data_IF_303930025003
#
_entry.id   IF_303930025003
#
_cell.length_a   1.000
_cell.length_b   1.000
_cell.length_c   1.000
_cell.angle_alpha   90.00
_cell.angle_beta   90.00
_cell.angle_gamma   90.00
#
_symmetry.space_group_name_H-M   'P 1'
#
loop_
_entity.id
_entity.type
_entity.pdbx_description
1 polymer ?
#
# COMPACT_ATOMS: atom_id res chain seq x y z
N UNK A 1 1.23 -35.83 13.92
CA UNK A 1 1.75 -34.77 14.59
C UNK A 1 3.18 -35.75 15.42
N UNK A 2 4.58 -35.87 15.23
CA UNK A 2 5.04 -36.64 17.02
C UNK A 2 5.15 -35.84 18.06
N UNK A 3 4.47 -36.59 18.96
CA UNK A 3 4.27 -36.50 20.13
C UNK A 3 5.35 -36.83 20.50
N UNK A 4 6.16 -35.64 21.15
CA UNK A 4 7.62 -35.54 22.32
C UNK A 4 7.02 -36.04 23.86
N UNK A 5 7.27 -36.73 24.13
CA UNK A 5 7.14 -37.54 25.32
C UNK A 5 8.47 -37.58 26.12
N UNK A 6 8.60 -36.63 27.30
CA UNK A 6 9.55 -36.58 28.38
C UNK A 6 10.41 -36.60 27.96
N UNK A 7 10.88 -34.96 27.81
CA UNK A 7 12.17 -34.59 27.56
C UNK A 7 12.65 -33.53 28.60
N UNK A 8 12.85 -33.21 29.85
CA UNK A 8 12.94 -32.12 30.49
C UNK A 8 13.60 -31.02 29.35
N UNK A 9 12.43 -30.41 29.14
CA UNK A 9 13.20 -28.83 27.88
C UNK A 9 13.22 -27.72 28.87
N UNK A 10 14.30 -27.13 28.23
CA UNK A 10 14.49 -25.17 29.17
C UNK A 10 13.47 -25.06 28.94
N UNK A 11 12.67 -24.43 30.54
CA UNK A 11 11.48 -23.71 30.56
C UNK A 11 11.64 -22.08 29.74
N UNK A 12 11.93 -22.21 28.59
CA UNK A 12 11.88 -21.51 27.20
C UNK A 12 11.86 -22.19 26.13
N UNK A 13 10.95 -21.84 25.84
CA UNK A 13 10.34 -21.91 24.22
C UNK A 13 11.30 -21.03 23.25
N UNK A 14 11.98 -21.49 22.46
CA UNK A 14 12.56 -20.76 21.26
C UNK A 14 11.51 -19.87 20.58
N UNK A 15 11.04 -18.95 20.52
CA UNK A 15 10.22 -18.17 19.91
C UNK A 15 10.91 -17.11 18.70
N UNK A 16 10.66 -17.09 17.54
CA UNK A 16 10.61 -15.84 16.63
C UNK A 16 10.92 -15.08 17.24
N UNK A 17 12.06 -14.03 16.42
CA UNK A 17 12.10 -12.38 17.29
C UNK A 17 10.93 -11.84 16.98
N UNK A 18 10.24 -11.04 17.62
CA UNK A 18 8.98 -10.78 17.17
C UNK A 18 9.37 -9.47 16.72
N UNK A 19 9.11 -8.89 15.69
CA UNK A 19 8.93 -7.63 14.61
C UNK A 19 7.36 -6.73 14.76
N UNK A 20 8.03 -5.49 15.08
CA UNK A 20 6.76 -4.36 15.16
C UNK A 20 6.79 -4.33 13.43
N UNK A 21 5.07 -3.57 13.68
CA UNK A 21 4.97 -3.37 12.16
C UNK A 21 5.76 -2.83 11.60
N UNK A 22 6.03 -2.89 10.37
CA UNK A 22 7.33 -1.81 9.86
C UNK A 22 6.38 -0.59 9.07
N UNK A 23 5.01 -1.06 8.74
CA UNK A 23 4.23 0.20 8.02
C UNK A 23 3.40 1.04 8.56
N UNK A 24 2.96 0.73 10.27
CA UNK A 24 1.99 1.28 11.01
C UNK A 24 2.32 2.64 10.97
N UNK A 25 3.44 3.20 11.51
CA UNK A 25 3.59 4.62 11.25
C UNK A 25 3.40 5.52 9.97
N UNK A 26 3.09 4.62 9.31
CA UNK A 26 3.55 5.77 7.85
C UNK A 26 1.76 5.07 7.23
N UNK A 27 0.79 4.53 7.73
CA UNK A 27 -0.61 4.25 7.47
C UNK A 27 -1.38 5.47 7.68
N UNK A 28 -2.09 5.94 7.07
CA UNK A 28 -3.09 6.88 6.55
C UNK A 28 -4.30 5.88 7.27
N UNK A 29 -5.53 6.95 8.57
CA UNK A 29 -6.44 6.57 8.96
C UNK A 29 -7.51 7.50 8.71
N UNK A 30 -7.57 8.40 7.81
CA UNK A 30 -8.32 9.22 7.67
C UNK A 30 -9.68 8.76 6.61
N UNK A 31 -10.53 7.37 7.34
CA UNK A 31 -11.20 7.03 6.34
C UNK A 31 -12.87 6.96 7.80
N UNK A 32 -13.81 6.61 6.76
CA UNK A 32 -15.08 6.39 7.29
C UNK A 32 -15.48 4.73 7.05
N UNK A 33 -16.14 4.01 7.71
CA UNK A 33 -16.92 2.95 7.39
C UNK A 33 -18.16 3.20 7.59
N UNK A 34 -18.93 2.80 5.67
CA UNK A 34 -19.71 2.69 5.40
C UNK A 34 -20.63 2.38 6.38
N UNK A 35 -20.81 1.89 6.83
CA UNK A 35 -21.92 0.71 7.89
C UNK A 35 -20.93 0.47 8.87
N UNK A 36 -20.79 -0.13 10.19
CA UNK A 36 -20.48 -0.28 11.10
C UNK A 36 -20.46 -2.52 10.38
N UNK A 37 -20.93 -2.77 9.93
CA UNK A 37 -20.60 -4.41 9.30
C UNK A 37 -20.76 -3.98 7.91
N UNK A 38 -20.07 -3.52 7.27
CA UNK A 38 -19.48 -2.65 5.89
C UNK A 38 -18.27 -3.20 6.03
N UNK A 39 -17.63 -4.04 5.11
CA UNK A 39 -16.25 -3.92 4.55
C UNK A 39 -16.07 -2.75 3.70
N UNK A 40 -16.90 -1.81 3.21
CA UNK A 40 -16.66 -0.44 2.18
C UNK A 40 -16.61 0.50 2.89
N UNK A 41 -15.25 0.94 2.74
CA UNK A 41 -14.98 2.27 3.26
C UNK A 41 -15.16 3.61 2.26
N UNK A 42 -15.65 4.65 2.93
CA UNK A 42 -16.13 6.08 1.90
C UNK A 42 -14.90 6.94 2.57
N UNK A 43 -14.66 7.68 1.19
CA UNK A 43 -13.43 8.85 1.31
C UNK A 43 -14.35 9.93 0.53
N UNK A 44 -14.67 10.90 0.92
CA UNK A 44 -15.08 12.35 0.11
C UNK A 44 -14.05 13.48 -0.17
N UNK A 45 -14.13 13.51 -1.36
CA UNK A 45 -13.34 14.88 -1.51
C UNK A 45 -13.89 15.98 -2.20
N UNK A 46 -13.51 17.18 -1.82
CA UNK A 46 -14.28 18.39 -2.19
C UNK A 46 -13.25 19.08 -3.39
N UNK A 47 -14.28 19.29 -4.73
CA UNK A 47 -13.95 19.86 -5.56
C UNK A 47 -13.29 21.17 -5.37
N UNK A 48 -12.21 21.70 -6.02
CA UNK A 48 -11.53 23.19 -6.22
C UNK A 48 -11.92 23.76 -7.57
N UNK A 49 -12.48 25.03 -6.92
CA UNK A 49 -12.37 25.87 -8.37
C UNK A 49 -11.75 26.69 -8.65
N UNK A 50 -11.76 26.62 -10.33
CA UNK A 50 -10.42 27.67 -10.69
C UNK A 50 -10.44 28.94 -10.42
N UNK A 51 -9.42 29.64 -9.96
CA UNK A 51 -9.49 31.12 -9.78
C UNK A 51 -9.33 32.07 -10.99
N UNK A 52 -10.08 33.11 -10.93
CA UNK A 52 -10.48 33.66 -11.76
C UNK A 52 -9.80 35.38 -11.88
N UNK A 53 -9.30 36.34 -12.43
CA UNK A 53 -8.89 37.52 -11.79
C UNK A 53 -9.85 38.60 -11.80
N UNK A 54 -9.69 39.25 -10.75
CA UNK A 54 -10.61 39.99 -10.35
C UNK A 54 -10.83 41.15 -11.33
N UNK A 55 -12.09 41.40 -11.28
CA UNK A 55 -12.72 43.00 -12.34
C UNK A 55 -12.82 44.05 -11.48
N UNK A 56 -12.50 45.46 -11.59
CA UNK A 56 -13.01 46.64 -10.98
C UNK A 56 -14.15 47.46 -11.45
N UNK A 57 -14.45 46.76 -12.42
CA UNK A 57 -15.73 46.86 -13.36
C UNK A 57 -16.79 46.30 -13.92
N UNK A 58 -17.92 46.72 -13.79
CA UNK A 58 -18.77 45.70 -14.79
C UNK A 58 -19.56 44.54 -13.27
N UNK A 59 -20.90 44.11 -13.72
CA UNK A 59 -21.08 42.77 -12.57
C UNK A 59 -20.15 41.47 -13.27
N UNK A 60 -20.44 40.62 -12.29
CA UNK A 60 -18.96 39.69 -12.37
C UNK A 60 -17.54 39.67 -11.11
N UNK A 61 -17.33 40.46 -10.88
CA UNK A 61 -16.43 41.27 -11.03
C UNK A 61 -15.55 39.81 -9.81
N UNK A 62 -15.83 39.11 -9.41
CA UNK A 62 -15.23 37.90 -8.78
C UNK A 62 -15.04 36.72 -9.97
N UNK A 63 -15.55 37.06 -11.23
CA UNK A 63 -16.05 35.51 -12.68
C UNK A 63 -17.63 35.09 -12.07
N UNK A 64 -17.37 34.10 -12.90
CA UNK A 64 -18.72 32.78 -13.07
C UNK A 64 -18.77 32.52 -11.72
N UNK A 65 -19.79 32.31 -11.15
CA UNK A 65 -19.87 31.56 -10.16
C UNK A 65 -20.25 30.02 -10.23
N UNK A 66 -19.41 29.41 -9.70
CA UNK A 66 -19.10 27.68 -10.26
C UNK A 66 -19.94 27.10 -8.70
N UNK A 67 -20.11 25.98 -8.67
CA UNK A 67 -21.11 24.98 -7.40
C UNK A 67 -19.95 23.96 -7.38
N UNK A 68 -19.40 24.42 -5.80
CA UNK A 68 -18.68 23.09 -5.47
C UNK A 68 -19.23 21.90 -5.54
N UNK A 69 -18.94 20.72 -6.49
CA UNK A 69 -18.93 19.62 -6.65
C UNK A 69 -18.05 18.60 -5.06
N UNK A 70 -18.47 17.37 -5.06
CA UNK A 70 -18.22 16.38 -4.41
C UNK A 70 -18.14 15.45 -5.08
N UNK A 71 -16.81 14.99 -4.54
CA UNK A 71 -16.47 13.51 -5.18
C UNK A 71 -16.14 12.38 -4.32
N UNK A 72 -17.52 11.57 -4.06
CA UNK A 72 -17.10 10.54 -3.31
C UNK A 72 -16.26 9.08 -3.72
N UNK A 73 -15.55 8.40 -2.81
CA UNK A 73 -14.59 6.94 -3.40
C UNK A 73 -14.81 6.24 -2.90
N UNK A 74 -15.41 5.12 -2.60
CA UNK A 74 -16.07 4.43 -2.30
C UNK A 74 -14.80 2.50 -2.87
N UNK A 75 -14.23 2.34 -1.62
CA UNK A 75 -13.10 0.95 -1.44
C UNK A 75 -13.59 0.05 -0.89
N UNK A 76 -13.63 -1.39 -1.24
CA UNK A 76 -14.19 -2.42 -0.50
C UNK A 76 -12.90 -3.33 0.19
N UNK A 77 -12.93 -3.68 1.02
CA UNK A 77 -11.86 -4.45 1.27
C UNK A 77 -12.33 -6.02 1.17
N UNK A 78 -10.70 -6.32 0.69
CA UNK A 78 -10.84 -7.96 0.13
C UNK A 78 -10.24 -8.40 0.94
N UNK A 79 -9.46 -8.13 1.41
CA UNK A 79 -8.39 -9.15 2.72
C UNK A 79 -9.35 -9.82 3.72
N UNK A 80 -9.71 -11.07 4.19
CA UNK A 80 -10.45 -11.33 4.97
C UNK A 80 -9.62 -12.53 5.48
N UNK A 81 -8.50 -12.57 6.29
CA UNK A 81 -7.76 -13.44 6.84
C UNK A 81 -8.63 -13.89 8.34
N UNK A 82 -8.83 -15.54 7.97
CA UNK A 82 -9.10 -16.11 9.25
C UNK A 82 -7.93 -17.46 9.29
N UNK A 83 -7.63 -17.28 11.12
CA UNK A 83 -7.55 -18.61 11.61
C UNK A 83 -8.26 -19.16 12.68
N UNK A 84 -7.89 -20.55 12.56
CA UNK A 84 -8.04 -21.59 13.61
C UNK A 84 -7.33 -22.26 14.23
N UNK A 85 -7.31 -22.93 15.25
CA UNK A 85 -6.12 -23.40 16.15
C UNK A 85 -6.89 -23.87 17.58
N UNK A 86 -6.76 -25.37 17.82
CA UNK A 86 -6.93 -26.05 19.40
C UNK A 86 -5.75 -26.20 19.82
N UNK A 87 -5.69 -26.06 20.75
CA UNK A 87 -4.69 -26.74 21.82
C UNK A 87 -5.37 -27.58 22.56
N UNK A 88 -5.22 -29.17 22.24
CA UNK A 88 -5.58 -30.31 22.91
C UNK A 88 -5.25 -30.14 25.11
N UNK A 89 -6.66 -30.60 25.77
CA UNK A 89 -6.47 -30.84 27.01
C UNK A 89 -5.35 -31.94 27.26
N UNK A 90 -5.28 -32.84 27.27
CA UNK A 90 -4.56 -34.26 27.58
C UNK A 90 -3.09 -33.49 26.96
N UNK A 91 -2.82 -32.83 26.21
CA UNK A 91 -1.22 -32.33 25.54
C UNK A 91 -0.94 -31.22 26.45
N UNK A 92 -1.61 -30.76 26.94
CA UNK A 92 -1.33 -29.59 28.56
C UNK A 92 -0.83 -30.00 29.52
N UNK A 93 -1.30 -31.20 29.66
CA UNK A 93 -1.07 -32.05 31.03
C UNK A 93 -0.01 -33.27 30.70
N UNK A 94 -0.12 -33.26 29.71
CA UNK A 94 1.83 -34.33 29.29
C UNK A 94 2.80 -33.71 29.22
N UNK A 95 2.61 -32.38 27.95
CA UNK A 95 3.68 -31.90 27.87
C UNK A 95 4.30 -31.22 28.97
N UNK A 96 5.37 -31.03 29.21
CA UNK A 96 6.11 -29.74 30.23
C UNK A 96 6.13 -28.24 29.78
N UNK A 97 5.44 -27.96 28.87
CA UNK A 97 5.11 -26.60 28.30
C UNK A 97 3.95 -26.13 28.11
N UNK A 98 3.19 -25.44 29.24
CA UNK A 98 2.19 -25.03 29.55
C UNK A 98 1.84 -24.15 27.95
N UNK A 99 1.01 -24.30 27.27
CA UNK A 99 0.41 -23.50 26.20
C UNK A 99 -0.96 -22.97 26.36
N UNK A 100 -0.93 -22.17 26.46
CA UNK A 100 -2.22 -20.33 26.90
C UNK A 100 -2.78 -20.39 25.59
N UNK A 101 -3.79 -20.16 25.91
CA UNK A 101 -4.61 -19.57 24.37
C UNK A 101 -4.21 -18.07 24.43
N UNK A 102 -4.22 -17.51 25.30
CA UNK A 102 -3.75 -16.47 24.98
C UNK A 102 -2.02 -16.15 24.32
N UNK A 103 -1.18 -16.73 25.18
CA UNK A 103 0.10 -16.44 24.22
C UNK A 103 0.46 -17.44 22.90
N UNK A 104 -0.76 -18.41 22.79
CA UNK A 104 -0.42 -18.32 21.52
C UNK A 104 -0.76 -17.69 20.43
N UNK A 105 -2.59 -16.86 20.78
CA UNK A 105 -3.13 -16.03 19.89
C UNK A 105 -2.03 -15.02 19.97
N UNK A 106 -1.61 -14.59 20.75
CA UNK A 106 -0.43 -13.21 20.57
C UNK A 106 0.63 -13.40 19.72
N UNK A 107 1.09 -14.95 19.83
CA UNK A 107 2.44 -15.05 19.01
C UNK A 107 1.66 -15.42 17.44
N UNK A 108 0.41 -15.91 17.00
CA UNK A 108 -0.31 -15.75 16.20
C UNK A 108 -0.15 -14.44 15.35
N UNK A 109 -0.78 -13.57 16.04
CA UNK A 109 -1.03 -12.12 15.75
C UNK A 109 0.46 -11.67 15.01
N UNK A 110 1.16 -11.23 16.06
CA UNK A 110 2.74 -10.92 15.85
C UNK A 110 3.56 -11.56 15.15
N UNK A 111 3.49 -13.24 14.74
CA UNK A 111 4.51 -13.97 14.15
C UNK A 111 3.89 -13.76 12.53
N UNK A 112 2.85 -13.63 12.09
CA UNK A 112 1.84 -14.42 11.17
C UNK A 112 0.76 -13.30 10.37
N UNK A 113 0.11 -12.79 10.96
CA UNK A 113 -0.89 -11.55 10.97
C UNK A 113 0.01 -10.11 11.06
N UNK A 114 0.66 -9.87 11.55
CA UNK A 114 1.14 -8.40 11.16
C UNK A 114 2.59 -8.50 10.36
N UNK A 115 3.00 -9.62 10.01
CA UNK A 115 3.82 -9.48 9.19
C UNK A 115 3.38 -9.68 7.51
N UNK A 116 2.34 -10.52 7.47
CA UNK A 116 0.93 -10.59 6.38
C UNK A 116 0.61 -9.11 5.91
N UNK A 117 0.16 -8.68 6.81
CA UNK A 117 -0.52 -7.50 6.54
C UNK A 117 0.82 -6.06 5.91
N UNK A 118 1.88 -6.07 6.80
CA UNK A 118 2.84 -5.05 6.60
C UNK A 118 3.27 -5.87 4.89
N UNK A 119 3.10 -6.72 4.90
CA UNK A 119 3.71 -7.39 2.97
C UNK A 119 2.32 -6.59 2.20
N UNK A 120 1.36 -7.24 2.29
CA UNK A 120 -0.10 -7.13 1.40
C UNK A 120 -0.01 -5.31 1.38
N UNK A 121 0.12 -4.48 2.66
CA UNK A 121 0.43 -3.07 2.36
C UNK A 121 1.53 -2.80 1.59
N UNK A 122 2.55 -3.02 1.49
CA UNK A 122 3.56 -2.41 0.53
C UNK A 122 3.46 -3.08 -0.66
N UNK A 123 2.71 -4.08 -1.08
CA UNK A 123 2.60 -4.44 -2.22
C UNK A 123 1.64 -3.47 -2.89
N UNK A 124 -0.01 -2.94 -2.58
CA UNK A 124 -0.49 -1.97 -2.71
C UNK A 124 -0.64 -0.32 -2.63
N UNK A 125 0.37 -0.22 -2.14
CA UNK A 125 1.08 0.79 -2.16
C UNK A 125 1.95 0.47 -3.67
N UNK A 126 2.81 0.07 -3.50
CA UNK A 126 3.84 -0.40 -4.64
C UNK A 126 2.69 0.24 -5.86
N UNK A 127 1.47 -0.85 -6.54
CA UNK A 127 0.45 -0.98 -7.01
C UNK A 127 0.00 0.08 -7.53
N UNK A 128 -0.38 0.97 -6.41
CA UNK A 128 -0.94 2.62 -6.76
C UNK A 128 0.06 3.40 -6.66
N UNK A 129 1.28 3.71 -7.18
CA UNK A 129 1.84 4.38 -7.49
C UNK A 129 1.66 5.39 -8.80
N UNK A 130 1.62 6.20 -8.98
CA UNK A 130 1.52 6.86 -10.45
C UNK A 130 2.79 6.80 -10.98
N UNK A 131 4.27 7.92 -9.90
CA UNK A 131 5.24 7.56 -10.37
C UNK A 131 5.95 6.52 -10.01
N UNK A 132 6.52 6.24 -11.33
CA UNK A 132 7.42 4.77 -11.53
C UNK A 132 8.85 5.28 -12.36
N UNK A 133 9.65 4.89 -12.09
CA UNK A 133 11.16 4.68 -12.57
C UNK A 133 11.44 3.21 -12.96
N UNK A 134 11.50 3.34 -14.41
CA UNK A 134 11.77 1.69 -14.52
C UNK A 134 13.73 2.18 -15.18
N UNK A 135 14.43 1.50 -14.23
CA UNK A 135 15.44 0.89 -14.39
C UNK A 135 15.90 -0.53 -14.57
N UNK A 136 16.11 -0.83 -15.95
CA UNK A 136 16.88 -2.37 -16.50
C UNK A 136 17.65 -2.88 -15.79
N UNK A 137 18.47 -2.27 -15.00
CA UNK A 137 19.81 -3.12 -14.11
C UNK A 137 19.52 -2.49 -12.69
N UNK A 138 20.05 -3.59 -11.81
CA UNK A 138 20.10 -3.36 -10.81
C UNK A 138 21.19 -2.21 -10.36
N UNK A 139 20.26 -1.02 -8.72
CA UNK A 139 21.17 -0.30 -8.81
C UNK A 139 22.77 -0.69 -8.27
N UNK A 140 22.98 -0.23 -8.51
CA UNK A 140 25.15 -0.48 -7.63
C UNK A 140 25.14 1.04 -6.58
N UNK A 141 26.67 0.66 -5.96
CA UNK A 141 27.09 1.78 -5.16
C UNK A 141 26.83 3.05 -5.57
N UNK A 142 27.19 3.38 -6.81
CA UNK A 142 27.54 4.54 -7.75
C UNK A 142 26.30 5.24 -8.10
N UNK A 143 25.15 4.54 -8.57
CA UNK A 143 24.13 5.06 -9.12
C UNK A 143 22.68 5.11 -8.30
N UNK A 144 23.10 4.34 -7.06
CA UNK A 144 21.65 4.48 -5.90
C UNK A 144 21.15 5.81 -5.31
N UNK A 145 22.19 6.39 -5.45
CA UNK A 145 21.71 7.76 -4.36
C UNK A 145 21.43 8.33 -5.69
N UNK A 146 21.65 8.69 -6.98
CA UNK A 146 21.12 9.40 -8.04
C UNK A 146 19.73 9.19 -8.30
N UNK A 147 19.47 7.62 -8.30
CA UNK A 147 18.36 7.46 -8.48
C UNK A 147 17.20 7.30 -7.57
N UNK A 148 17.51 7.57 -6.12
CA UNK A 148 16.93 8.00 -5.08
C UNK A 148 16.34 9.54 -5.10
N UNK A 149 17.29 10.29 -5.61
CA UNK A 149 17.56 11.76 -5.61
C UNK A 149 16.45 12.11 -6.67
N UNK A 150 16.61 11.60 -7.87
CA UNK A 150 15.37 11.76 -9.18
C UNK A 150 14.16 11.45 -8.97
N UNK A 151 14.38 10.24 -8.27
CA UNK A 151 12.83 9.79 -7.83
C UNK A 151 12.05 10.71 -7.13
N UNK A 152 12.94 11.37 -6.11
CA UNK A 152 12.19 11.92 -4.82
C UNK A 152 12.07 13.69 -5.28
N UNK A 153 12.98 14.07 -6.65
CA UNK A 153 12.57 15.16 -7.56
C UNK A 153 11.48 15.74 -8.27
N UNK A 154 11.00 14.00 -8.99
CA UNK A 154 10.13 13.84 -9.55
C UNK A 154 8.36 14.08 -8.98
N UNK A 155 9.07 13.65 -7.53
CA UNK A 155 7.69 13.62 -6.44
C UNK A 155 7.38 15.25 -6.04
N UNK A 156 8.82 15.97 -6.12
CA UNK A 156 8.52 17.52 -5.72
C UNK A 156 7.98 18.18 -6.99
N UNK A 157 8.24 17.66 -8.32
CA UNK A 157 7.57 18.13 -9.59
C UNK A 157 6.09 17.96 -9.46
N UNK A 158 5.36 17.04 -9.23
CA UNK A 158 3.99 16.53 -8.74
C UNK A 158 3.62 17.22 -7.46
N UNK A 159 4.43 18.37 -6.88
CA UNK A 159 3.80 19.02 -5.98
C UNK A 159 3.64 18.35 -4.37
N UNK A 160 4.10 17.28 -4.54
CA UNK A 160 4.32 16.24 -3.26
C UNK A 160 5.05 16.79 -1.84
N UNK A 161 4.31 16.90 -1.02
CA UNK A 161 4.80 18.25 0.46
C UNK A 161 6.49 17.00 0.53
N UNK A 162 7.36 17.79 1.12
CA UNK A 162 8.70 17.14 1.62
C UNK A 162 8.65 16.54 2.68
N UNK A 163 8.06 16.81 3.27
CA UNK A 163 7.66 16.53 4.81
C UNK A 163 6.74 15.44 4.88
N UNK A 164 7.12 14.60 5.77
CA UNK A 164 6.88 13.11 5.98
C UNK A 164 6.81 11.83 4.87
N UNK A 165 7.76 12.68 4.05
CA UNK A 165 8.31 11.51 2.66
C UNK A 165 9.19 10.50 3.41
N UNK A 166 8.73 9.16 3.57
CA UNK A 166 9.83 7.78 4.12
C UNK A 166 10.13 7.25 3.13
N UNK A 167 11.70 6.54 2.62
CA UNK A 167 12.11 5.87 1.40
C UNK A 167 12.00 4.05 2.36
N UNK A 168 11.40 3.00 1.67
CA UNK A 168 11.33 2.27 2.28
C UNK A 168 12.44 1.36 0.64
N UNK A 169 13.56 0.74 1.61
CA UNK A 169 14.64 0.00 0.42
C UNK A 169 14.49 -0.91 1.16
N UNK A 170 14.88 -2.09 0.28
CA UNK A 170 15.03 -3.88 0.47
C UNK A 170 16.57 -3.60 1.22
N UNK A 171 16.70 -4.89 2.07
CA UNK A 171 17.66 -4.39 2.70
C UNK A 171 19.49 -5.12 1.81
N UNK A 172 18.78 -5.52 0.37
CA UNK A 172 20.33 -6.02 -0.32
C UNK A 172 20.78 -4.49 -0.84
N UNK A 173 19.95 -3.59 -0.93
CA UNK A 173 20.23 -1.96 -1.47
C UNK A 173 20.67 -1.47 -0.41
N UNK A 174 20.17 -1.51 0.83
CA UNK A 174 20.26 -0.60 1.68
C UNK A 174 21.71 -0.30 2.17
N UNK A 175 22.68 -2.02 1.86
CA UNK A 175 23.90 -1.51 2.45
C UNK A 175 24.60 -1.21 0.73
N UNK A 176 24.11 -0.93 0.05
CA UNK A 176 24.85 -0.14 -0.76
C UNK A 176 24.80 1.76 -0.31
N UNK A 177 23.45 1.98 -0.34
CA UNK A 177 22.86 3.44 0.49
C UNK A 177 24.02 3.24 1.71
N UNK A 178 24.51 2.36 2.29
CA UNK A 178 25.05 2.97 3.83
C UNK A 178 26.57 2.90 3.04
N UNK A 179 26.98 2.95 2.12
CA UNK A 179 28.72 3.25 1.69
C UNK A 179 28.47 4.13 1.18
N UNK A 180 27.88 5.34 0.72
CA UNK A 180 27.59 6.72 0.46
C UNK A 180 27.87 7.45 1.05
N UNK A 181 28.99 8.52 0.75
CA UNK A 181 29.19 9.14 2.13
C UNK A 181 28.27 10.61 2.29
N UNK A 182 27.28 10.46 1.26
CA UNK A 182 26.64 11.46 1.53
C UNK A 182 24.93 10.83 2.45
N UNK A 183 25.12 10.15 3.04
CA UNK A 183 24.02 9.38 3.81
C UNK A 183 24.12 9.61 4.94
N UNK A 184 23.45 10.36 5.84
CA UNK A 184 23.14 10.52 6.86
C UNK A 184 22.93 9.48 7.70
N UNK A 185 23.44 8.81 8.92
CA UNK A 185 23.31 7.74 9.91
C UNK A 185 22.28 8.14 10.77
N UNK A 186 21.96 7.15 11.39
CA UNK A 186 20.83 7.90 12.87
C UNK A 186 21.20 8.05 13.94
N UNK A 187 22.71 8.65 13.88
CA UNK A 187 23.89 9.63 15.11
C UNK A 187 23.05 10.87 15.15
N UNK A 188 22.48 11.14 14.11
CA UNK A 188 22.25 12.68 13.83
C UNK A 188 20.85 12.40 14.16
N UNK A 189 19.56 11.46 13.80
CA UNK A 189 18.46 11.46 14.21
C UNK A 189 17.85 11.29 16.07
N UNK A 190 17.88 10.99 16.46
CA UNK A 190 18.20 10.43 17.73
C UNK A 190 17.07 9.67 18.03
N UNK A 191 16.88 8.85 19.45
CA UNK A 191 16.44 8.33 19.71
C UNK A 191 15.28 7.80 19.57
N UNK A 192 13.79 8.86 18.93
CA UNK A 192 12.81 8.35 18.59
C UNK A 192 12.57 7.52 17.45
N UNK A 193 13.88 8.54 16.28
CA UNK A 193 13.89 7.50 15.22
C UNK A 193 14.24 6.44 15.13
N UNK A 194 14.87 5.49 15.86
CA UNK A 194 15.15 4.38 16.18
C UNK A 194 13.82 3.58 16.50
N UNK A 195 13.33 3.59 17.39
CA UNK A 195 12.02 3.21 18.11
C UNK A 195 11.36 2.94 16.77
N UNK A 196 10.79 3.97 16.03
CA UNK A 196 10.01 3.66 14.45
C UNK A 196 10.83 2.52 13.45
N UNK A 197 11.88 2.46 13.71
CA UNK A 197 12.57 1.21 12.64
C UNK A 197 13.32 2.14 11.29
N UNK A 198 13.31 4.22 11.33
CA UNK A 198 14.25 4.40 10.78
C UNK A 198 15.67 4.31 11.01
N UNK A 199 16.40 4.17 10.30
CA UNK A 199 18.19 3.88 10.08
C UNK A 199 18.83 5.49 9.91
N UNK A 200 17.76 6.39 9.24
CA UNK A 200 18.87 7.29 8.71
C UNK A 200 17.86 8.12 8.19
N UNK A 201 18.72 8.71 7.40
CA UNK A 201 17.84 10.47 6.62
C UNK A 201 18.84 9.99 5.24
N UNK A 202 18.04 10.32 4.09
CA UNK A 202 18.56 10.66 2.68
C UNK A 202 17.65 11.68 1.94
N UNK A 203 17.99 12.71 1.54
CA UNK A 203 17.31 13.85 0.25
C UNK A 203 16.28 14.05 1.19
N UNK A 204 15.79 13.99 2.58
CA UNK A 204 15.06 14.72 3.21
C UNK A 204 13.85 13.73 3.48
N UNK A 205 14.33 12.55 3.44
CA UNK A 205 13.19 11.19 3.52
C UNK A 205 13.98 10.06 4.45
N UNK A 206 12.86 9.93 5.05
CA UNK A 206 13.03 8.89 6.55
C UNK A 206 13.46 7.38 5.77
N UNK A 207 14.66 7.02 6.00
CA UNK A 207 14.63 5.48 5.97
C UNK A 207 14.35 4.70 6.16
N UNK A 208 13.67 3.88 5.67
CA UNK A 208 13.24 2.38 6.49
C UNK A 208 13.82 1.39 5.42
N UNK A 209 15.01 0.46 5.95
CA UNK A 209 15.20 -1.10 5.18
C UNK A 209 13.88 -1.87 5.46
N UNK A 210 13.29 -2.59 4.97
CA UNK A 210 12.56 -4.27 5.15
C UNK A 210 13.00 -5.16 4.51
N UNK A 211 12.55 -5.85 4.56
CA UNK A 211 12.95 -7.48 4.18
C UNK A 211 12.86 -7.47 2.67
N UNK A 212 13.78 -8.08 2.01
CA UNK A 212 13.67 -8.26 0.39
C UNK A 212 12.21 -8.97 0.23
N UNK A 213 11.93 -9.60 1.01
CA UNK A 213 10.81 -10.97 0.72
C UNK A 213 9.11 -10.48 0.67
N UNK A 214 9.20 -8.96 1.52
CA UNK A 214 8.13 -7.96 1.97
C UNK A 214 8.40 -6.87 0.11
N UNK A 215 9.27 -6.56 -0.13
CA UNK A 215 9.59 -6.43 -1.65
C UNK A 215 8.68 -7.28 -2.96
N UNK A 216 7.99 -6.61 -3.53
CA UNK A 216 7.34 -7.38 -5.18
C UNK A 216 8.81 -7.33 -5.61
N UNK A 217 9.16 -8.57 -6.33
CA UNK A 217 10.03 -8.79 -7.31
C UNK A 217 10.14 -7.94 -8.51
N UNK A 218 11.57 -7.72 -8.49
CA UNK A 218 12.30 -6.51 -9.61
C UNK A 218 11.70 -5.23 -8.48
N UNK A 219 11.32 -4.79 -7.67
CA UNK A 219 11.22 -3.64 -6.76
C UNK A 219 12.16 -2.85 -6.57
N UNK A 220 13.21 -2.25 -6.58
CA UNK A 220 14.31 -1.61 -5.84
C UNK A 220 14.28 -0.93 -4.41
N UNK A 221 13.24 -0.27 -4.74
CA UNK A 221 12.79 0.79 -3.48
C UNK A 221 11.67 1.77 -3.94
N UNK A 222 10.95 2.12 -2.86
CA UNK A 222 10.09 3.13 -3.28
C UNK A 222 9.62 4.62 -2.31
N UNK A 223 9.52 5.50 -2.42
CA UNK A 223 8.99 6.46 -1.70
C UNK A 223 7.81 6.90 -1.48
N UNK A 224 7.43 6.88 -0.64
CA UNK A 224 5.70 7.52 0.21
C UNK A 224 6.13 8.51 0.78
N UNK A 225 4.92 9.10 0.71
CA UNK A 225 3.90 10.36 1.91
C UNK A 225 3.31 9.42 1.97
N UNK A 226 3.40 10.07 4.06
CA UNK A 226 1.99 9.59 4.93
C UNK A 226 1.14 9.57 4.55
N UNK A 227 0.18 10.88 4.01
CA UNK A 227 -0.84 11.57 3.51
C UNK A 227 -2.00 10.63 2.33
N UNK A 228 -0.59 9.88 1.49
CA UNK A 228 -1.46 9.74 0.33
C UNK A 228 -2.27 7.95 0.22
N UNK A 229 -2.21 7.06 1.56
CA UNK A 229 -2.59 6.25 1.42
C UNK A 229 -3.87 5.81 2.45
N UNK A 230 -4.68 5.22 2.81
CA UNK A 230 -5.65 5.18 3.35
C UNK A 230 -5.73 3.44 3.62
N UNK A 231 -5.43 2.83 4.88
CA UNK A 231 -4.99 1.74 5.38
C UNK A 231 -5.91 0.74 6.23
N UNK A 232 -7.04 0.93 5.89
CA UNK A 232 -8.48 0.34 6.94
C UNK A 232 -8.32 -0.79 7.35
N UNK A 233 -8.01 -0.79 9.34
CA UNK A 233 -7.82 -2.61 9.68
C UNK A 233 -9.31 -2.62 10.58
N UNK A 234 -10.06 -3.65 10.56
CA UNK A 234 -10.89 -4.04 11.22
C UNK A 234 -10.84 -5.55 11.76
N UNK A 235 -10.76 -5.63 13.31
CA UNK A 235 -10.97 -6.92 14.01
C UNK A 235 -12.65 -7.05 13.94
N UNK A 236 -12.74 -8.21 13.64
CA UNK A 236 -13.91 -8.27 13.28
C UNK A 236 -14.40 -9.29 14.59
N UNK A 237 -13.69 -10.20 15.25
CA UNK A 237 -13.93 -11.32 15.71
C UNK A 237 -12.90 -12.22 16.21
N UNK A 238 -12.67 -12.27 17.45
CA UNK A 238 -11.90 -13.13 18.29
C UNK A 238 -13.05 -14.08 19.16
N UNK A 239 -12.78 -15.47 19.21
CA UNK A 239 -13.32 -16.37 20.14
C UNK A 239 -12.48 -17.14 20.60
N UNK A 240 -12.31 -17.91 22.20
CA UNK A 240 -11.77 -18.26 22.17
C UNK A 240 -13.44 -19.26 23.15
N UNK A 241 -13.32 -20.41 22.43
CA UNK A 241 -14.60 -21.29 22.29
C UNK A 241 -13.76 -22.82 23.41
N UNK A 242 -14.34 -22.52 24.54
CA UNK A 242 -13.88 -23.63 25.83
C UNK A 242 -14.54 -24.97 25.85
N UNK A 243 -15.64 -24.80 25.01
CA UNK A 243 -16.04 -26.61 24.53
C UNK A 243 -16.57 -26.07 22.97
N UNK A 244 -16.01 -27.27 22.06
CA UNK A 244 -16.67 -27.54 20.50
C UNK A 244 -16.30 -29.08 20.38
N UNK A 245 -17.47 -29.66 19.97
CA UNK A 245 -17.86 -30.95 19.51
C UNK A 245 -16.82 -31.54 18.74
N UNK A 246 -16.04 -32.37 19.45
CA UNK A 246 -15.08 -33.20 18.46
C UNK A 246 -13.33 -32.67 18.79
N UNK A 247 -13.57 -31.91 19.50
CA UNK A 247 -12.00 -31.21 20.15
C UNK A 247 -12.19 -31.37 21.67
N UNK A 248 -11.07 -31.56 22.24
CA UNK A 248 -10.69 -32.03 23.49
C UNK A 248 -10.09 -30.87 24.04
N UNK A 249 -10.75 -29.49 24.17
CA UNK A 249 -9.56 -28.19 24.62
C UNK A 249 -10.36 -26.82 24.30
N UNK A 250 -9.54 -25.71 24.18
CA UNK A 250 -10.38 -24.27 23.85
C UNK A 250 -9.61 -24.37 22.21
N UNK A 251 -10.62 -24.07 21.32
CA UNK A 251 -10.49 -23.45 19.71
C UNK A 251 -10.45 -21.92 20.03
N UNK A 252 -9.96 -21.17 19.68
CA UNK A 252 -9.08 -20.08 19.59
C UNK A 252 -9.48 -19.59 18.02
N UNK A 253 -10.32 -18.74 17.44
CA UNK A 253 -10.52 -18.48 16.34
C UNK A 253 -10.47 -17.15 15.92
N UNK A 254 -9.74 -16.64 14.93
CA UNK A 254 -10.45 -15.24 15.02
C UNK A 254 -10.20 -14.87 13.18
N UNK A 255 -10.75 -13.67 12.56
CA UNK A 255 -11.08 -13.15 12.12
C UNK A 255 -10.82 -11.88 11.47
N UNK A 256 -10.16 -11.26 11.13
CA UNK A 256 -9.29 -9.96 10.55
C UNK A 256 -9.73 -9.41 9.29
N UNK A 257 -10.29 -7.77 9.12
CA UNK A 257 -10.26 -7.44 7.73
C UNK A 257 -9.28 -6.47 7.67
N UNK A 258 -8.63 -6.47 6.73
CA UNK A 258 -7.67 -5.38 6.09
C UNK A 258 -7.72 -5.06 4.60
N UNK A 259 -7.87 -3.63 3.99
CA UNK A 259 -6.55 -3.61 2.89
C UNK A 259 -5.86 -2.16 3.07
N UNK A 260 -5.14 -1.69 1.92
CA UNK A 260 -4.40 -0.51 1.57
C UNK A 260 -5.43 -0.23 0.21
N UNK A 261 -5.47 1.29 0.28
CA UNK A 261 -5.50 1.75 -1.02
C UNK A 261 -4.35 3.34 -1.26
N UNK A 262 -4.28 3.67 -1.87
CA UNK A 262 -3.81 4.86 -2.30
C UNK A 262 -5.28 5.74 -3.09
N UNK A 263 -4.80 6.83 -2.61
CA UNK A 263 -5.88 7.86 -3.30
C UNK A 263 -5.97 8.33 -4.23
N UNK A 264 -6.60 8.11 -4.95
CA UNK A 264 -6.49 8.49 -6.63
C UNK A 264 -6.20 10.26 -6.95
N UNK A 265 -6.38 10.95 -6.16
CA UNK A 265 -5.77 12.09 -5.74
C UNK A 265 -4.51 12.78 -5.53
N UNK A 266 -4.15 11.67 -4.71
CA UNK A 266 -2.73 11.65 -3.98
C UNK A 266 -1.86 10.54 -4.54
N UNK A 267 -2.30 9.83 -5.73
CA UNK A 267 -1.47 8.95 -6.61
C UNK A 267 0.28 9.07 -6.54
N UNK A 268 0.23 10.26 -6.69
CA UNK A 268 1.79 11.18 -6.58
C UNK A 268 2.20 10.54 -5.58
N UNK A 269 2.17 10.85 -4.09
CA UNK A 269 2.42 10.60 -3.03
C UNK A 269 3.42 9.31 -3.08
N UNK A 270 3.05 8.20 -4.19
CA UNK A 270 3.89 6.91 -4.13
C UNK A 270 4.83 7.14 -5.43
N UNK A 271 5.94 6.69 -5.44
CA UNK A 271 7.08 6.93 -6.01
C UNK A 271 7.73 5.99 -6.31
N UNK A 272 8.19 4.58 -7.14
CA UNK A 272 8.61 3.12 -7.16
C UNK A 272 9.83 3.69 -8.21
N UNK A 273 10.88 2.81 -7.86
CA UNK A 273 12.19 2.46 -8.58
C UNK A 273 11.87 0.80 -8.88
N UNK A 274 12.37 0.61 -9.76
CA UNK A 274 12.23 -0.87 -10.14
C UNK A 274 12.15 -1.28 -11.71
N UNK A 275 12.40 -2.88 -12.05
CA UNK A 275 12.88 -3.58 -13.26
C UNK A 275 11.10 -3.27 -13.87
N UNK A 276 11.46 -4.46 -14.82
CA UNK A 276 9.92 -4.93 -15.61
C UNK A 276 8.49 -5.20 -14.47
N UNK A 277 8.68 -5.03 -12.96
CA UNK A 277 8.03 -5.45 -12.22
C UNK A 277 7.23 -4.38 -12.24
N UNK A 278 7.49 -2.88 -12.62
CA UNK A 278 6.25 -2.09 -12.62
C UNK A 278 6.29 -2.02 -13.68
N UNK A 279 4.92 -2.08 -14.03
CA UNK A 279 3.64 -1.52 -15.56
C UNK A 279 4.02 0.12 -15.63
N UNK A 280 4.15 0.45 -16.78
CA UNK A 280 3.89 1.86 -17.10
C UNK A 280 2.93 2.02 -17.79
N UNK A 281 2.57 3.38 -17.35
CA UNK A 281 1.03 4.12 -17.97
C UNK A 281 0.39 3.14 -19.25
N UNK A 282 -0.51 3.06 -19.66
CA UNK A 282 -1.14 2.42 -21.09
C UNK A 282 -0.91 3.85 -21.95
N UNK A 283 -0.54 3.41 -22.76
CA UNK A 283 0.15 4.53 -24.09
C UNK A 283 -1.51 4.43 -25.08
N UNK A 284 -2.23 5.76 -24.87
CA UNK A 284 -3.19 5.70 -25.32
C UNK A 284 -2.94 6.92 -26.66
N UNK A 285 -3.71 6.86 -28.03
CA UNK A 285 -4.08 7.47 -28.77
C UNK A 285 -5.07 7.26 -29.07
N UNK A 286 -5.75 8.83 -29.49
CA UNK A 286 -6.86 9.12 -29.58
C UNK A 286 -7.45 9.12 -31.78
N UNK A 287 -8.13 9.05 -32.48
CA UNK A 287 -8.23 9.09 -33.50
C UNK A 287 -10.23 8.96 -34.06
N UNK A 288 -10.50 10.66 -33.77
CA UNK A 288 -11.70 10.85 -34.07
C UNK A 288 -12.27 11.13 -32.66
N UNK A 289 -13.30 10.36 -32.40
CA UNK A 289 -14.00 10.22 -30.82
C UNK A 289 -13.05 8.53 -30.51
N UNK A 290 -12.68 7.70 -30.73
CA UNK A 290 -11.84 6.84 -30.43
C UNK A 290 -10.57 7.04 -30.25
N UNK A 291 -10.43 6.60 -28.82
CA UNK A 291 -9.30 6.07 -27.87
C UNK A 291 -8.81 4.95 -27.64
N UNK A 292 -7.71 4.50 -28.55
CA UNK A 292 -7.49 3.64 -28.43
C UNK A 292 -6.18 2.94 -27.43
N UNK A 293 -6.01 1.89 -26.85
CA UNK A 293 -4.62 1.51 -25.90
C UNK A 293 -3.61 0.52 -27.03
N UNK A 294 -2.95 1.07 -26.99
CA UNK A 294 -1.44 -0.03 -27.47
C UNK A 294 -1.16 -1.33 -26.97
N UNK A 295 -1.65 -2.44 -27.61
CA UNK A 295 -1.57 -3.51 -26.58
C UNK A 295 -0.23 -4.34 -26.48
N UNK A 296 -0.27 -4.60 -24.84
CA UNK A 296 0.91 -4.98 -24.87
C UNK A 296 1.08 -7.15 -23.91
N UNK A 297 1.49 -7.56 -24.45
CA UNK A 297 1.63 -8.90 -24.40
C UNK A 297 1.56 -9.21 -23.08
N UNK A 298 0.25 -10.20 -22.06
CA UNK A 298 0.01 -10.74 -20.78
C UNK A 298 -0.39 -9.38 -20.19
N UNK A 299 -0.47 -8.50 -21.10
CA UNK A 299 -1.20 -7.34 -19.61
C UNK A 299 -2.69 -7.28 -20.02
N UNK A 300 -3.37 -7.09 -19.13
CA UNK A 300 -4.51 -6.69 -19.26
C UNK A 300 -5.01 -5.57 -19.10
N UNK A 301 -5.86 -4.44 -19.75
CA UNK A 301 -6.19 -3.02 -19.29
C UNK A 301 -7.29 -2.57 -18.66
N UNK A 302 -7.46 -1.95 -17.79
CA UNK A 302 -9.24 -1.68 -17.29
C UNK A 302 -9.25 0.16 -17.52
N UNK A 303 -10.03 0.54 -17.58
CA UNK A 303 -10.57 1.93 -17.78
C UNK A 303 -11.71 1.86 -17.40
N UNK A 304 -11.66 3.51 -16.89
CA UNK A 304 -13.01 4.26 -16.73
C UNK A 304 -13.26 5.25 -17.62
N UNK A 305 -14.22 6.00 -17.67
CA UNK A 305 -14.57 7.03 -18.64
C UNK A 305 -15.59 8.32 -17.98
N UNK A 306 -15.93 7.90 -16.43
CA UNK A 306 -16.58 8.56 -15.23
C UNK A 306 -15.72 9.21 -14.62
N UNK A 307 -14.62 9.29 -14.76
CA UNK A 307 -13.55 10.44 -14.23
C UNK A 307 -13.07 9.65 -12.60
N UNK A 308 -13.74 8.34 -12.55
CA UNK A 308 -13.15 7.70 -11.30
C UNK A 308 -11.96 6.97 -11.94
N UNK A 309 -11.15 6.42 -10.44
CA UNK A 309 -9.94 5.71 -10.68
C UNK A 309 -10.28 3.80 -11.59
N UNK A 310 -9.66 3.94 -12.46
CA UNK A 310 -9.89 2.42 -12.45
C UNK A 310 -9.52 1.06 -12.16
N UNK A 311 -8.82 1.63 -10.83
CA UNK A 311 -7.87 0.49 -9.51
C UNK A 311 -9.37 0.04 -8.92
N UNK A 312 -10.26 0.99 -8.44
CA UNK A 312 -10.94 0.67 -7.00
C UNK A 312 -12.41 1.13 -7.85
N UNK A 313 -13.15 1.62 -8.98
CA UNK A 313 -14.06 1.87 -9.35
C UNK A 313 -14.93 0.71 -9.76
N UNK A 314 -15.88 0.42 -9.34
CA UNK A 314 -17.16 -0.41 -9.77
C UNK A 314 -17.40 -0.47 -10.92
N UNK A 315 -17.12 0.61 -11.54
CA UNK A 315 -17.46 0.69 -12.89
C UNK A 315 -16.48 0.79 -14.25
N UNK A 316 -15.65 0.29 -13.74
CA UNK A 316 -13.98 -0.20 -14.32
C UNK A 316 -14.31 -1.36 -15.27
N UNK A 317 -13.72 -0.87 -16.68
CA UNK A 317 -14.32 -2.09 -17.79
C UNK A 317 -13.06 -2.52 -18.12
N UNK A 318 -13.11 -3.96 -18.30
CA UNK A 318 -11.74 -4.55 -19.16
C UNK A 318 -11.68 -3.85 -20.49
N UNK A 319 -10.28 -3.44 -21.69
CA UNK A 319 -10.20 -2.76 -22.17
C UNK A 319 -10.21 -4.21 -23.30
N UNK A 320 -11.35 -4.00 -24.54
CA UNK A 320 -11.13 -4.85 -25.65
C UNK A 320 -10.88 -4.62 -26.92
N UNK A 321 -11.50 -3.16 -27.22
CA UNK A 321 -11.83 -2.53 -28.23
C UNK A 321 -11.81 -0.77 -28.45
N UNK A 322 -11.46 -0.07 -29.21
CA UNK A 322 -11.30 0.93 -29.06
C UNK A 322 -12.87 1.61 -28.06
N UNK A 323 -12.29 2.61 -27.44
CA UNK A 323 -13.42 3.25 -26.61
C UNK A 323 -13.81 4.69 -27.54
N UNK A 324 -15.11 5.28 -27.65
CA UNK A 324 -15.72 5.87 -28.13
C UNK A 324 -15.83 7.23 -26.95
N UNK A 325 -15.31 8.23 -27.22
CA UNK A 325 -15.83 9.61 -25.98
C UNK A 325 -16.88 10.66 -26.59
N UNK A 326 -17.25 10.95 -25.57
CA UNK A 326 -18.31 12.32 -26.17
C UNK A 326 -17.37 13.57 -25.25
N UNK A 327 -17.63 14.81 -26.12
CA UNK A 327 -16.94 16.02 -25.72
C UNK A 327 -16.78 15.97 -24.43
N UNK A 328 -15.57 16.44 -23.69
CA UNK A 328 -15.61 16.91 -22.25
C UNK A 328 -15.15 15.84 -21.58
N UNK A 329 -14.89 14.67 -22.10
CA UNK A 329 -14.90 13.23 -21.36
C UNK A 329 -13.13 13.01 -21.49
N UNK A 330 -12.77 12.18 -19.95
CA UNK A 330 -11.43 11.90 -20.24
C UNK A 330 -11.45 10.31 -19.82
N UNK A 331 -10.84 9.47 -20.39
CA UNK A 331 -10.50 8.09 -20.35
C UNK A 331 -9.88 7.79 -19.40
N UNK A 332 -9.59 7.03 -18.51
CA UNK A 332 -8.91 6.39 -17.35
C UNK A 332 -8.27 5.14 -17.63
N UNK A 333 -7.05 5.10 -17.21
CA UNK A 333 -6.67 3.26 -17.94
C UNK A 333 -5.36 3.02 -17.00
N UNK A 334 -5.68 1.53 -16.71
CA UNK A 334 -4.52 0.84 -15.92
C UNK A 334 -4.28 -0.09 -16.41
N UNK A 335 -2.76 -0.27 -16.57
CA UNK A 335 -2.55 -1.82 -17.18
C UNK A 335 -2.21 -2.51 -15.53
N UNK A 336 -2.88 -3.81 -15.55
CA UNK A 336 -2.97 -5.21 -14.96
C UNK A 336 -2.24 -6.10 -15.41
N UNK A 337 -1.31 -7.09 -14.58
CA UNK A 337 -0.49 -8.35 -15.27
C UNK A 337 0.07 -9.00 -13.76
N UNK A 338 -0.64 -10.37 -13.75
CA UNK A 338 -0.37 -11.48 -12.24
C UNK A 338 -0.71 -10.22 -11.31
N UNK A 339 -1.79 -9.39 -11.10
CA UNK A 339 -2.33 -9.05 -9.64
C UNK A 339 -1.87 -7.77 -9.53
N UNK A 340 -0.82 -7.41 -10.33
CA UNK A 340 -0.09 -6.19 -10.25
C UNK A 340 -1.02 -4.92 -11.20
N UNK A 341 -0.93 -3.90 -10.66
CA UNK A 341 -1.41 -2.65 -11.42
C UNK A 341 -0.23 -1.78 -11.31
N UNK A 342 -0.52 -1.30 -12.66
CA UNK A 342 0.37 -0.31 -13.43
C UNK A 342 0.48 1.35 -13.24
N UNK A 343 1.10 1.99 -13.50
CA UNK A 343 0.55 3.66 -13.43
C UNK A 343 -0.37 3.81 -14.34
N UNK A 344 -1.56 4.91 -13.82
CA UNK A 344 -2.52 5.27 -14.53
C UNK A 344 -1.87 5.97 -15.77
N UNK A 345 -2.52 6.11 -16.78
CA UNK A 345 -2.51 6.79 -17.80
C UNK A 345 -3.82 7.53 -17.94
N UNK A 346 -3.81 8.40 -18.53
CA UNK A 346 -5.22 9.60 -18.99
C UNK A 346 -5.48 10.05 -20.52
N UNK A 347 -6.42 10.30 -20.76
CA UNK A 347 -6.69 11.35 -22.36
C UNK A 347 -7.76 11.55 -22.50
N UNK A 348 -7.72 12.92 -22.42
CA UNK A 348 -8.70 13.58 -22.52
C UNK A 348 -9.09 13.88 -24.18
N UNK A 349 -10.48 13.75 -24.24
CA UNK A 349 -11.32 14.21 -25.22
C UNK A 349 -11.66 15.48 -25.21
N UNK A 350 -11.25 16.63 -25.88
CA UNK A 350 -11.63 18.33 -25.80
C UNK A 350 -13.09 18.47 -26.86
#
# INVERSE_FOLDING_TARGET
>A
MAINYAIKYATKIAERFKKASITADDCGNSYSWLNPNSRTIRIGSVNTVPETQYTRSGSNRFGEVHDVGDTLQEMTCEMQPAFSFTIDAPDQTDQAIQKSAGSALRRQLDEVTIPGMDKHRIKKWIMGANIAVKEATAPTKATIGGLIIDLNAKMTDALVPLEGRTLYIATEYYKLLKQMPDYIGVDALGKEALAKGVVGEFDGCRVKPIPTSYMPAGVYFFIKHKGCTVDPVKLQKYNILTEVQGYSGPVVQGVTYYDSFVLGAKGDGVAVCGNAAVLAAPVMSITGHAVSITAVSGVVFKYTTDGTNPRYSTTAEVYTAAVTLTAGQTMRAVATKDGCVGIEGTKDYE
#
